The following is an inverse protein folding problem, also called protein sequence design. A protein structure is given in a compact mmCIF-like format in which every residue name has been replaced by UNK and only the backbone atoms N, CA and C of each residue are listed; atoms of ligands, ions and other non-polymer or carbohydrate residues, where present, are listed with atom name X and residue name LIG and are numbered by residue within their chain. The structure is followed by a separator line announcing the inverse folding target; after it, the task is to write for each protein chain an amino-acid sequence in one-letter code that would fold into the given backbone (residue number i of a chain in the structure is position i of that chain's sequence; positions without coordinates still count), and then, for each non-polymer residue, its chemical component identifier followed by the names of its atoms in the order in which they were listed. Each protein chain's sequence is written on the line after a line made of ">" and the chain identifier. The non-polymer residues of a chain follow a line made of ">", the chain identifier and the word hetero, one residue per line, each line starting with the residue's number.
data_IF_553504969247
#
_entry.id   IF_553504969247
#
_cell.length_a   1.000
_cell.length_b   1.000
_cell.length_c   1.000
_cell.angle_alpha   90.00
_cell.angle_beta   90.00
_cell.angle_gamma   90.00
#
_symmetry.space_group_name_H-M   'P 1'
#
loop_
_entity.id
_entity.type
_entity.pdbx_description
1 polymer ?
#
# COMPACT_ATOMS: atom_id res chain seq x y z
N UNK A 1 -40.50 -3.35 -1.50
CA UNK A 1 -39.60 -4.26 -2.11
C UNK A 1 -38.73 -5.17 -1.23
N UNK A 2 -38.01 -6.12 -1.05
CA UNK A 2 -37.14 -6.91 -0.20
C UNK A 2 -36.16 -6.79 -1.11
N UNK A 3 -35.03 -5.79 -0.39
CA UNK A 3 -33.35 -6.06 -0.92
C UNK A 3 -33.14 -7.44 -0.97
N UNK A 4 -32.84 -7.84 -2.69
CA UNK A 4 -32.13 -8.64 -3.10
C UNK A 4 -30.18 -8.91 -2.59
N UNK A 5 -30.61 -9.51 -1.22
CA UNK A 5 -29.15 -9.94 -0.55
C UNK A 5 -28.57 -10.53 -1.69
N UNK A 6 -27.42 -10.11 -1.92
CA UNK A 6 -26.60 -10.51 -3.27
C UNK A 6 -26.38 -11.57 -2.23
N UNK A 7 -26.41 -12.58 -2.96
CA UNK A 7 -25.85 -14.15 -2.52
C UNK A 7 -24.30 -14.00 -2.77
N UNK A 8 -23.07 -13.59 -1.55
CA UNK A 8 -22.13 -14.19 -1.27
C UNK A 8 -21.09 -14.81 -2.60
N UNK A 9 -20.85 -15.37 -2.97
CA UNK A 9 -20.62 -16.43 -4.04
C UNK A 9 -20.21 -17.47 -2.78
N UNK A 10 -20.57 -18.56 -2.75
CA UNK A 10 -20.05 -19.59 -1.77
C UNK A 10 -18.67 -20.00 -1.85
N UNK A 11 -17.93 -19.49 -1.21
CA UNK A 11 -16.24 -19.61 -0.81
C UNK A 11 -16.02 -20.85 -0.80
N UNK A 12 -15.19 -21.65 -1.82
CA UNK A 12 -14.90 -22.98 -1.54
C UNK A 12 -14.21 -22.99 -0.30
N UNK A 13 -13.90 -24.16 0.52
CA UNK A 13 -13.74 -24.95 1.66
C UNK A 13 -11.89 -25.12 1.28
N UNK A 14 -10.92 -23.83 2.04
CA UNK A 14 -9.54 -23.79 1.33
C UNK A 14 -9.17 -24.86 1.87
N UNK A 15 -9.34 -25.75 2.77
CA UNK A 15 -9.05 -26.86 3.36
C UNK A 15 -9.30 -28.64 2.35
N UNK A 16 -10.08 -28.02 2.03
CA UNK A 16 -10.92 -29.36 0.91
C UNK A 16 -10.76 -29.34 -0.46
N UNK A 17 -11.34 -28.12 -1.04
CA UNK A 17 -11.48 -27.47 -2.13
C UNK A 17 -10.66 -28.50 -3.11
N UNK A 18 -10.88 -28.16 -4.49
CA UNK A 18 -9.59 -28.66 -5.94
C UNK A 18 -9.00 -27.19 -6.08
N UNK A 19 -7.54 -27.19 -6.16
CA UNK A 19 -7.00 -25.87 -6.76
C UNK A 19 -7.84 -24.99 -7.58
N UNK A 20 -8.37 -25.40 -8.19
CA UNK A 20 -8.52 -24.98 -9.71
C UNK A 20 -9.77 -24.38 -9.11
N UNK A 21 -10.80 -24.67 -7.91
CA UNK A 21 -11.86 -24.10 -7.26
C UNK A 21 -11.47 -22.39 -6.66
N UNK A 22 -10.27 -22.62 -6.79
CA UNK A 22 -9.94 -21.28 -5.87
C UNK A 22 -9.60 -20.13 -6.80
N UNK A 23 -10.82 -19.23 -6.73
CA UNK A 23 -10.63 -17.92 -7.11
C UNK A 23 -9.97 -17.03 -6.13
N UNK A 24 -8.86 -16.14 -6.76
CA UNK A 24 -7.91 -15.37 -6.16
C UNK A 24 -8.49 -14.08 -6.79
N UNK A 25 -9.21 -13.53 -7.31
CA UNK A 25 -10.20 -12.21 -8.14
C UNK A 25 -11.49 -11.98 -7.19
N UNK A 26 -11.76 -12.91 -6.13
CA UNK A 26 -13.20 -12.99 -5.12
C UNK A 26 -12.77 -11.99 -4.27
N UNK A 27 -13.88 -10.48 -4.35
CA UNK A 27 -13.91 -9.61 -3.81
C UNK A 27 -13.87 -9.76 -2.29
N UNK A 28 -14.44 -11.10 -1.60
CA UNK A 28 -14.24 -11.42 -0.41
C UNK A 28 -12.99 -12.15 -0.05
N UNK A 29 -11.92 -12.27 -1.03
CA UNK A 29 -10.25 -13.65 -0.42
C UNK A 29 -10.22 -12.53 1.05
N UNK A 30 -10.46 -11.68 1.50
CA UNK A 30 -9.59 -11.59 2.69
C UNK A 30 -10.79 -11.21 3.62
N UNK A 31 -11.95 -11.32 3.39
CA UNK A 31 -12.63 -11.35 4.91
C UNK A 31 -12.95 -12.62 5.65
N UNK A 32 -12.63 -12.90 7.04
CA UNK A 32 -12.51 -13.81 7.66
C UNK A 32 -11.20 -14.36 7.54
N UNK A 33 -10.34 -13.58 7.20
CA UNK A 33 -8.78 -13.99 7.20
C UNK A 33 -8.71 -15.08 6.04
N UNK A 34 -9.59 -15.47 5.06
CA UNK A 34 -10.05 -16.44 4.03
C UNK A 34 -8.87 -16.78 3.39
N UNK A 35 -8.19 -15.68 2.96
CA UNK A 35 -7.09 -15.75 2.19
C UNK A 35 -6.01 -16.50 2.67
N UNK A 36 -5.34 -16.40 4.45
CA UNK A 36 -4.46 -17.03 4.98
C UNK A 36 -4.50 -18.39 4.85
N UNK A 37 -5.18 -19.13 4.36
CA UNK A 37 -5.76 -20.87 4.15
C UNK A 37 -5.16 -20.74 2.62
N UNK A 38 -5.92 -20.62 1.79
CA UNK A 38 -6.02 -20.33 0.25
C UNK A 38 -4.51 -20.65 0.00
N UNK A 39 -3.17 -19.07 0.15
CA UNK A 39 -1.86 -19.19 0.18
C UNK A 39 -1.41 -19.90 0.79
N UNK A 40 -1.36 -20.69 1.91
CA UNK A 40 -0.94 -21.66 2.59
C UNK A 40 -0.56 -22.83 1.96
N UNK A 41 -2.00 -23.50 1.38
CA UNK A 41 -2.22 -24.39 0.46
C UNK A 41 -1.42 -23.90 -1.22
N UNK A 42 -2.12 -22.73 -1.46
CA UNK A 42 -0.97 -22.29 -2.75
C UNK A 42 0.79 -22.33 -2.90
N UNK A 43 1.09 -22.36 -1.76
CA UNK A 43 3.04 -21.94 -1.43
C UNK A 43 3.04 -23.68 -1.03
N UNK A 44 2.05 -24.37 -1.09
CA UNK A 44 2.56 -26.09 -0.78
C UNK A 44 2.74 -26.93 -1.96
N UNK A 45 1.49 -26.32 -2.91
CA UNK A 45 0.85 -27.33 -4.05
C UNK A 45 0.96 -26.83 -5.15
N UNK A 46 0.89 -25.70 -5.26
CA UNK A 46 1.25 -25.15 -6.60
C UNK A 46 1.55 -23.62 -6.44
N UNK A 47 3.11 -23.09 -6.11
CA UNK A 47 3.59 -21.98 -5.80
C UNK A 47 3.32 -20.80 -6.88
N UNK A 48 3.36 -21.31 -7.97
CA UNK A 48 3.10 -20.23 -9.19
C UNK A 48 2.00 -20.45 -10.17
N UNK A 49 0.80 -20.33 -9.39
CA UNK A 49 -0.56 -21.13 -9.66
C UNK A 49 -1.06 -20.44 -11.15
N UNK A 50 -1.15 -20.70 -11.90
CA UNK A 50 -2.14 -20.75 -13.02
C UNK A 50 -3.68 -20.26 -12.62
N UNK A 51 -4.13 -19.07 -13.12
CA UNK A 51 -5.62 -19.26 -13.25
C UNK A 51 -5.97 -18.70 -14.08
N UNK A 52 -7.51 -18.65 -14.77
CA UNK A 52 -8.12 -18.08 -15.95
C UNK A 52 -9.15 -17.32 -15.37
N UNK A 53 -9.49 -16.25 -15.13
CA UNK A 53 -10.11 -15.11 -14.88
C UNK A 53 -10.61 -14.36 -15.83
N UNK A 54 -12.39 -14.32 -16.52
CA UNK A 54 -12.64 -14.04 -16.86
C UNK A 54 -12.99 -12.70 -17.42
N UNK A 55 -13.61 -12.56 -18.47
CA UNK A 55 -12.70 -10.70 -19.11
C UNK A 55 -11.21 -10.31 -18.84
N UNK A 56 -10.55 -11.22 -18.00
CA UNK A 56 -8.95 -11.08 -18.12
C UNK A 56 -8.37 -11.61 -18.44
N UNK A 57 -8.25 -12.77 -18.54
CA UNK A 57 -7.79 -13.95 -19.41
C UNK A 57 -6.56 -14.38 -18.67
N UNK A 58 -5.04 -15.02 -19.21
CA UNK A 58 -4.38 -15.49 -18.05
C UNK A 58 -3.73 -14.70 -17.27
N UNK A 59 -3.70 -15.30 -16.12
CA UNK A 59 -2.96 -14.85 -14.86
C UNK A 59 -1.70 -15.82 -13.88
N UNK A 60 -1.15 -15.56 -13.59
CA UNK A 60 0.06 -16.35 -12.68
C UNK A 60 0.38 -15.97 -11.31
N UNK A 61 -0.34 -16.08 -10.49
CA UNK A 61 -0.22 -15.93 -9.12
C UNK A 61 1.20 -16.50 -8.07
N UNK A 62 2.02 -15.78 -8.33
CA UNK A 62 3.53 -15.88 -7.46
C UNK A 62 2.80 -15.64 -5.58
N UNK A 63 3.43 -16.84 -5.26
CA UNK A 63 2.68 -16.89 -3.95
C UNK A 63 4.03 -17.22 -3.05
N UNK A 64 5.48 -17.35 -3.55
CA UNK A 64 6.65 -17.99 -2.51
C UNK A 64 7.38 -16.70 -2.34
N UNK A 65 7.73 -16.30 -1.52
CA UNK A 65 8.87 -15.39 -0.91
C UNK A 65 9.97 -15.39 -1.97
N UNK A 66 10.82 -16.58 -2.14
CA UNK A 66 11.79 -16.39 -3.29
C UNK A 66 11.27 -16.30 -5.02
N UNK A 67 10.48 -16.94 -5.13
CA UNK A 67 9.69 -16.12 -6.49
C UNK A 67 9.09 -15.04 -6.57
N UNK A 68 8.18 -14.64 -5.64
CA UNK A 68 7.99 -12.80 -5.71
C UNK A 68 9.25 -11.97 -5.68
N UNK A 69 10.13 -12.57 -4.74
CA UNK A 69 11.80 -11.55 -4.93
C UNK A 69 12.29 -11.78 -6.56
N UNK A 70 12.14 -13.10 -7.02
CA UNK A 70 13.25 -13.42 -8.46
C UNK A 70 11.90 -12.36 -9.49
N UNK A 71 10.92 -12.56 -9.91
CA UNK A 71 10.07 -11.43 -10.26
C UNK A 71 9.91 -10.32 -10.23
N UNK A 72 9.92 -9.78 -9.10
CA UNK A 72 10.24 -8.00 -8.77
C UNK A 72 11.54 -7.72 -8.81
N UNK A 73 12.21 -8.36 -9.23
CA UNK A 73 14.11 -7.98 -9.54
C UNK A 73 14.65 -7.89 -10.55
N UNK A 74 13.63 -8.74 -11.65
CA UNK A 74 13.83 -8.61 -12.63
C UNK A 74 12.83 -8.07 -14.10
N UNK A 75 13.27 -6.95 -13.99
CA UNK A 75 12.68 -5.80 -14.51
C UNK A 75 12.53 -6.25 -16.19
N UNK A 76 13.91 -6.82 -16.69
CA UNK A 76 13.83 -7.37 -18.10
C UNK A 76 13.27 -7.78 -18.57
N UNK A 77 12.51 -8.90 -17.54
CA UNK A 77 11.59 -10.07 -17.88
C UNK A 77 10.23 -9.61 -17.65
N UNK A 78 10.29 -9.16 -16.65
CA UNK A 78 8.75 -8.69 -16.05
C UNK A 78 8.51 -6.96 -16.54
N UNK A 79 7.61 -6.36 -16.85
CA UNK A 79 7.81 -5.33 -17.12
C UNK A 79 6.81 -5.11 -16.23
N UNK A 80 6.74 -3.62 -15.76
CA UNK A 80 5.49 -3.18 -15.21
C UNK A 80 4.80 -1.90 -16.09
N UNK A 81 4.78 -1.91 -17.50
CA UNK A 81 4.23 -0.90 -18.53
C UNK A 81 2.92 -1.43 -18.62
N UNK A 82 1.68 -0.08 -18.35
CA UNK A 82 0.58 -0.27 -18.98
C UNK A 82 -0.24 -0.10 -17.41
N UNK A 83 0.02 -1.53 -16.23
CA UNK A 83 -0.59 -1.39 -15.07
C UNK A 83 -0.12 -2.50 -14.05
N UNK A 84 -0.16 -1.70 -13.06
CA UNK A 84 0.06 -2.69 -11.43
C UNK A 84 -0.48 -3.29 -10.66
N UNK A 85 -2.08 -3.22 -11.09
CA UNK A 85 -3.17 -3.88 -11.11
C UNK A 85 -3.68 -5.05 -11.59
N UNK A 86 -4.33 -6.04 -11.47
CA UNK A 86 -4.84 -6.97 -12.37
C UNK A 86 -5.63 -6.74 -13.47
N UNK A 87 -6.09 -5.92 -13.64
CA UNK A 87 -6.94 -5.26 -14.76
C UNK A 87 -6.07 -4.11 -15.76
N UNK A 88 -6.12 -3.85 -16.78
CA UNK A 88 -5.43 -2.92 -17.35
C UNK A 88 -6.06 -1.24 -17.10
N UNK A 89 -5.26 -0.38 -17.73
CA UNK A 89 -6.13 0.72 -17.42
C UNK A 89 -6.75 0.94 -18.38
N UNK A 90 -7.94 1.98 -18.39
CA UNK A 90 -8.76 2.48 -19.10
C UNK A 90 -8.31 2.96 -20.24
N UNK A 91 -9.03 2.65 -21.34
CA UNK A 91 -8.30 3.86 -22.43
C UNK A 91 -8.55 4.96 -22.72
N UNK A 92 -9.95 5.18 -22.53
CA UNK A 92 -10.12 6.35 -22.46
C UNK A 92 -10.07 7.55 -21.47
N UNK A 93 -9.13 6.95 -20.35
CA UNK A 93 -9.10 7.51 -18.99
C UNK A 93 -7.82 6.87 -18.57
N UNK A 94 -6.38 6.99 -19.43
CA UNK A 94 -5.59 6.51 -18.43
C UNK A 94 -4.67 7.28 -17.69
N UNK A 95 -4.19 6.62 -16.85
CA UNK A 95 -3.69 7.56 -15.58
C UNK A 95 -2.22 7.01 -15.88
N UNK A 96 -1.20 7.39 -16.79
CA UNK A 96 0.18 6.83 -16.50
C UNK A 96 0.91 7.46 -14.99
N UNK A 97 1.55 6.55 -14.99
CA UNK A 97 2.43 6.91 -13.47
C UNK A 97 3.44 6.05 -13.48
N UNK A 98 4.63 6.68 -13.06
CA UNK A 98 6.35 6.17 -12.77
C UNK A 98 6.17 4.67 -12.43
N UNK A 99 5.47 4.55 -11.55
CA UNK A 99 5.30 3.03 -10.95
C UNK A 99 4.86 1.74 -12.15
N UNK A 100 3.90 2.13 -12.96
CA UNK A 100 3.86 1.67 -14.52
C UNK A 100 4.55 1.50 -14.94
N UNK A 101 5.46 2.09 -15.43
CA UNK A 101 6.61 2.68 -16.09
C UNK A 101 7.93 1.50 -16.36
N UNK A 102 8.57 1.34 -17.31
CA UNK A 102 9.60 0.58 -17.14
C UNK A 102 11.23 1.78 -17.51
N UNK A 103 12.28 1.42 -16.69
CA UNK A 103 13.61 2.27 -17.69
C UNK A 103 13.47 2.29 -19.11
N UNK A 104 14.05 3.15 -19.52
CA UNK A 104 14.56 4.70 -18.66
C UNK A 104 14.03 5.75 -17.87
N UNK A 105 12.15 5.66 -18.30
CA UNK A 105 11.71 6.56 -18.36
C UNK A 105 11.13 6.60 -16.77
N UNK A 106 11.00 4.93 -16.03
CA UNK A 106 10.48 5.41 -14.53
C UNK A 106 11.55 5.86 -13.83
N UNK A 107 12.83 5.51 -14.19
CA UNK A 107 14.24 6.11 -13.43
C UNK A 107 14.32 7.75 -13.46
N UNK A 108 14.09 7.98 -14.31
CA UNK A 108 14.43 9.52 -14.90
C UNK A 108 13.04 10.15 -13.64
N UNK A 109 11.60 9.91 -13.98
CA UNK A 109 10.95 10.50 -13.12
C UNK A 109 10.82 10.53 -11.63
N UNK A 110 11.15 9.23 -11.31
CA UNK A 110 11.48 8.68 -9.60
C UNK A 110 12.36 9.16 -8.88
N UNK A 111 13.71 9.51 -9.64
CA UNK A 111 14.39 10.51 -9.74
C UNK A 111 14.24 11.66 -9.06
N UNK A 112 13.14 12.47 -9.54
CA UNK A 112 12.72 13.64 -9.08
C UNK A 112 12.27 13.72 -7.80
N UNK A 113 11.39 12.96 -7.47
CA UNK A 113 10.66 12.71 -6.56
C UNK A 113 11.59 12.52 -5.63
N UNK A 114 11.93 11.02 -5.54
CA UNK A 114 12.88 10.50 -4.31
C UNK A 114 13.61 11.15 -3.61
N UNK A 115 14.12 12.86 -3.25
CA UNK A 115 14.54 13.40 -2.89
C UNK A 115 14.08 13.60 -1.64
N UNK A 116 12.47 14.06 -1.91
CA UNK A 116 11.36 14.48 -0.67
C UNK A 116 11.52 13.31 0.87
N UNK A 117 12.24 12.25 0.27
CA UNK A 117 12.03 11.16 1.20
C UNK A 117 13.42 10.65 1.38
N UNK A 118 14.41 11.62 0.98
CA UNK A 118 16.01 11.13 1.20
C UNK A 118 16.41 11.09 2.74
N UNK A 119 17.07 10.68 3.43
CA UNK A 119 17.25 10.41 4.81
C UNK A 119 17.65 11.75 5.63
N UNK A 120 18.35 12.36 4.90
CA UNK A 120 17.90 14.44 5.35
C UNK A 120 17.54 14.79 5.44
N UNK A 121 16.47 14.99 4.57
CA UNK A 121 15.15 15.23 4.56
C UNK A 121 14.05 14.64 5.72
N UNK A 122 14.29 13.43 5.69
CA UNK A 122 13.40 12.65 6.74
C UNK A 122 14.12 13.16 8.39
N UNK A 123 15.45 13.04 8.72
CA UNK A 123 15.75 13.74 10.14
C UNK A 123 15.05 15.40 9.82
N UNK A 124 14.97 16.21 9.19
CA UNK A 124 14.26 17.08 9.68
C UNK A 124 12.74 17.08 9.86
N UNK A 125 12.32 16.07 9.11
CA UNK A 125 10.32 15.61 9.40
C UNK A 125 10.17 15.15 10.92
N UNK A 126 11.30 13.97 11.16
CA UNK A 126 11.01 13.71 12.74
C UNK A 126 10.64 14.46 13.70
N UNK A 127 10.99 16.00 14.03
CA UNK A 127 10.31 16.90 14.61
C UNK A 127 9.09 17.39 13.96
N UNK A 128 9.06 17.63 12.77
CA UNK A 128 7.22 17.97 12.81
C UNK A 128 6.21 16.81 12.91
N UNK A 129 6.44 15.35 12.08
CA UNK A 129 5.72 13.74 12.61
C UNK A 129 5.73 14.22 14.14
N UNK A 130 6.90 14.44 15.02
CA UNK A 130 6.38 13.60 16.57
C UNK A 130 5.21 15.19 17.21
N UNK A 131 5.65 16.63 16.98
CA UNK A 131 4.21 17.31 17.11
C UNK A 131 2.97 17.20 16.54
N UNK A 132 2.51 16.72 15.52
CA UNK A 132 1.60 16.49 14.83
C UNK A 132 1.42 15.34 16.12
N UNK A 133 2.01 14.16 15.72
CA UNK A 133 1.83 12.73 16.57
C UNK A 133 1.21 13.28 17.91
N UNK A 134 2.03 14.20 18.61
CA UNK A 134 1.25 14.76 20.27
C UNK A 134 -0.08 15.52 19.99
N UNK A 135 -0.04 16.26 19.28
CA UNK A 135 -1.02 17.00 19.19
C UNK A 135 -2.26 16.19 18.85
N UNK A 136 -2.32 14.99 17.99
CA UNK A 136 -3.22 14.03 17.88
C UNK A 136 -3.64 13.30 19.00
N UNK A 137 -2.87 12.84 19.80
CA UNK A 137 -3.06 12.24 21.15
C UNK A 137 -3.44 12.90 22.54
N UNK A 138 -3.20 14.50 21.86
CA UNK A 138 -4.00 15.40 23.10
C UNK A 138 -5.38 15.43 22.91
N UNK A 139 -5.71 15.77 21.89
CA UNK A 139 -6.92 15.85 21.21
C UNK A 139 -7.94 15.01 21.14
N UNK A 140 -7.22 13.56 21.92
CA UNK A 140 -8.26 12.06 21.76
C UNK A 140 -9.08 12.35 23.10
N UNK A 141 -10.39 11.86 23.07
CA UNK A 141 -11.61 11.60 23.65
C UNK A 141 -11.14 10.52 24.81
N UNK A 142 -10.00 10.71 25.23
CA UNK A 142 -9.51 9.35 26.98
C UNK A 142 -10.77 8.76 27.38
N UNK A 143 -10.95 7.95 27.30
CA UNK A 143 -11.86 7.01 28.42
C UNK A 143 -13.05 6.87 27.79
N UNK A 144 -13.46 7.26 26.30
CA UNK A 144 -14.65 7.28 25.60
C UNK A 144 -14.04 6.33 24.08
N UNK A 145 -15.25 5.71 23.84
CA UNK A 145 -15.04 4.84 22.61
C UNK A 145 -14.93 5.39 21.46
N UNK A 146 -14.08 5.27 20.37
CA UNK A 146 -14.03 6.63 19.46
C UNK A 146 -13.77 5.59 18.15
N UNK A 147 -13.62 6.09 17.07
CA UNK A 147 -13.03 5.77 15.67
C UNK A 147 -11.60 6.13 15.69
N UNK A 148 -10.69 5.18 15.65
CA UNK A 148 -9.39 5.05 15.61
C UNK A 148 -8.80 5.64 14.44
N UNK A 149 -9.25 4.84 13.32
CA UNK A 149 -8.93 4.76 12.17
C UNK A 149 -8.94 6.52 11.68
N UNK A 150 -10.54 7.18 12.19
CA UNK A 150 -10.87 8.75 11.56
C UNK A 150 -10.12 9.20 12.44
N UNK A 151 -9.94 9.78 13.84
CA UNK A 151 -8.97 10.17 14.50
C UNK A 151 -7.83 10.34 14.85
N UNK A 152 -6.60 9.22 14.04
CA UNK A 152 -5.46 8.78 14.17
C UNK A 152 -4.85 8.60 12.91
N UNK A 153 -5.55 7.57 12.09
CA UNK A 153 -4.94 6.75 11.32
C UNK A 153 -4.83 7.79 9.88
N UNK A 154 -5.75 8.36 10.08
CA UNK A 154 -6.24 8.85 8.77
C UNK A 154 -5.59 10.44 9.22
N UNK A 155 -5.96 10.77 9.97
CA UNK A 155 -5.42 12.23 10.73
C UNK A 155 -3.61 12.35 10.72
N UNK A 156 -3.02 11.65 10.61
CA UNK A 156 -1.69 11.36 10.78
C UNK A 156 -1.15 11.60 9.55
N UNK A 157 -1.64 10.53 8.51
CA UNK A 157 -1.34 10.31 7.44
C UNK A 157 -1.98 11.55 6.23
N UNK A 158 -2.53 12.09 6.43
CA UNK A 158 -3.77 13.11 5.62
C UNK A 158 -2.38 14.78 6.55
N UNK A 159 -2.63 14.97 7.17
CA UNK A 159 -1.13 15.74 7.69
C UNK A 159 0.40 15.62 7.32
N UNK A 160 0.55 14.44 6.89
CA UNK A 160 1.92 13.89 6.36
C UNK A 160 2.53 14.08 4.82
N UNK A 161 0.81 13.73 4.33
CA UNK A 161 0.99 14.14 3.24
C UNK A 161 0.84 15.81 2.71
N UNK A 162 -0.06 16.86 3.38
CA UNK A 162 -0.12 17.77 3.15
C UNK A 162 1.11 18.71 3.57
N UNK A 163 2.26 18.00 4.12
CA UNK A 163 3.59 18.57 4.30
C UNK A 163 4.45 17.99 2.90
N UNK A 164 4.21 17.27 2.92
CA UNK A 164 4.99 16.36 1.15
C UNK A 164 4.65 17.59 0.05
N UNK A 165 3.31 17.78 -0.34
CA UNK A 165 3.11 18.27 -1.03
C UNK A 165 2.87 20.22 -1.09
N UNK A 166 3.51 20.29 0.10
CA UNK A 166 2.88 21.63 0.26
C UNK A 166 1.68 22.20 0.38
N UNK A 167 0.21 21.60 0.91
CA UNK A 167 -0.83 21.60 0.37
C UNK A 167 -1.60 22.10 1.62
N UNK A 168 -2.64 22.98 0.84
CA UNK A 168 -3.04 23.98 2.40
C UNK A 168 -3.67 22.81 2.98
N UNK A 169 -3.92 22.97 4.29
CA UNK A 169 -3.63 22.34 5.50
C UNK A 169 -4.93 22.06 6.23
N UNK A 170 -6.10 22.96 5.65
CA UNK A 170 -7.33 23.37 6.43
C UNK A 170 -8.14 22.23 5.33
N UNK A 171 -7.59 21.92 3.68
CA UNK A 171 -8.30 20.98 2.45
C UNK A 171 -7.27 19.85 2.63
N UNK A 172 -6.97 19.55 3.53
CA UNK A 172 -6.08 17.96 3.60
C UNK A 172 -6.68 17.09 3.20
N UNK A 173 -8.10 16.70 4.05
CA UNK A 173 -8.85 15.60 3.75
C UNK A 173 -9.28 15.58 2.40
N UNK A 174 -9.54 16.43 1.54
CA UNK A 174 -9.56 15.96 0.18
C UNK A 174 -8.30 15.21 -0.15
N UNK A 175 -7.51 14.87 -0.02
CA UNK A 175 -6.19 14.22 -0.27
C UNK A 175 -6.85 12.98 0.08
N UNK A 176 -7.01 12.31 1.49
CA UNK A 176 -7.74 11.11 1.73
C UNK A 176 -9.02 10.50 0.72
N UNK A 177 -9.71 11.93 0.51
CA UNK A 177 -10.60 11.65 -0.29
C UNK A 177 -10.54 11.52 -2.08
N UNK A 178 -9.47 11.86 -2.27
CA UNK A 178 -8.95 11.67 -3.72
C UNK A 178 -8.22 9.88 -3.86
N UNK A 179 -7.91 9.64 -2.44
CA UNK A 179 -7.17 8.34 -2.62
C UNK A 179 -8.14 7.36 -2.62
N UNK A 180 -9.69 7.15 -1.34
CA UNK A 180 -10.06 6.76 -1.61
C UNK A 180 -11.02 6.45 -3.09
N UNK A 181 -11.05 7.28 -3.72
CA UNK A 181 -12.02 7.40 -4.91
C UNK A 181 -10.97 6.83 -5.57
N UNK A 182 -9.40 7.46 -5.78
CA UNK A 182 -8.61 6.29 -7.28
C UNK A 182 -8.62 4.63 -6.58
N UNK A 183 -8.60 4.41 -5.55
CA UNK A 183 -8.63 2.50 -5.28
C UNK A 183 -10.01 2.34 -5.24
N UNK A 184 -11.30 3.34 -5.07
CA UNK A 184 -12.56 2.45 -4.97
C UNK A 184 -12.95 1.60 -6.18
N UNK A 185 -13.23 0.16 -6.51
CA UNK A 185 -14.15 -0.21 -6.98
C UNK A 185 -15.96 -0.15 -6.81
N UNK A 186 -16.06 -0.76 -8.04
CA UNK A 186 -17.77 -0.80 -7.90
C UNK A 186 -18.83 -1.63 -6.69
N UNK A 187 -17.83 -2.33 -6.08
CA UNK A 187 -18.56 -2.88 -4.90
C UNK A 187 -18.43 -1.70 -3.27
N UNK A 188 -17.60 -1.42 -3.39
CA UNK A 188 -16.60 -0.20 -2.27
C UNK A 188 -18.05 0.79 -1.58
N UNK A 189 -18.91 1.04 -2.44
CA UNK A 189 -19.87 2.40 -2.00
C UNK A 189 -19.07 3.59 -1.66
N UNK A 190 -17.63 3.78 -2.09
CA UNK A 190 -17.42 5.17 -2.55
C UNK A 190 -17.50 5.81 -3.07
N UNK A 191 -17.88 5.36 -4.38
CA UNK A 191 -18.06 6.49 -5.14
C UNK A 191 -19.59 5.42 -6.27
N UNK A 192 -20.47 5.81 -6.08
CA UNK A 192 -21.90 5.71 -7.25
C UNK A 192 -21.74 5.07 -8.38
N UNK A 193 -20.43 5.65 -9.15
CA UNK A 193 -20.63 5.70 -10.50
C UNK A 193 -18.86 5.72 -11.13
N UNK A 194 -18.95 5.32 -12.02
CA UNK A 194 -17.66 5.67 -12.79
C UNK A 194 -17.04 7.12 -13.15
N UNK A 195 -18.50 7.82 -13.78
CA UNK A 195 -18.61 9.21 -13.65
C UNK A 195 -18.06 10.22 -12.86
N UNK A 196 -18.58 9.80 -11.69
CA UNK A 196 -18.44 10.52 -10.43
C UNK A 196 -16.65 10.36 -10.06
N UNK A 197 -16.82 8.81 -10.15
CA UNK A 197 -14.76 8.49 -10.16
C UNK A 197 -14.24 9.52 -10.71
N UNK A 198 -14.70 9.67 -12.23
CA UNK A 198 -13.56 10.41 -13.28
C UNK A 198 -14.01 11.91 -12.90
N UNK A 199 -14.89 12.85 -12.65
CA UNK A 199 -15.43 14.15 -11.97
C UNK A 199 -14.40 14.34 -10.74
N UNK A 200 -14.16 13.61 -9.82
CA UNK A 200 -13.68 13.88 -8.15
C UNK A 200 -12.25 13.71 -8.64
N UNK A 201 -11.36 13.24 -9.45
CA UNK A 201 -10.25 12.86 -9.81
C UNK A 201 -10.14 13.98 -10.71
N UNK A 202 -11.12 14.11 -11.48
CA UNK A 202 -11.33 15.85 -12.55
C UNK A 202 -10.78 17.09 -11.29
N UNK A 203 -11.18 16.94 -10.33
CA UNK A 203 -11.52 18.01 -8.84
C UNK A 203 -10.31 17.88 -8.90
N UNK A 204 -9.16 16.59 -8.49
CA UNK A 204 -7.69 16.80 -7.92
C UNK A 204 -7.32 17.03 -9.22
N UNK A 205 -7.11 16.89 -9.99
CA UNK A 205 -6.31 17.55 -11.43
C UNK A 205 -6.47 19.55 -11.42
N UNK A 206 -8.09 19.70 -11.20
CA UNK A 206 -7.73 21.03 -11.28
C UNK A 206 -7.05 21.46 -10.57
N UNK A 207 -7.07 21.12 -8.99
CA UNK A 207 -6.39 21.56 -7.80
C UNK A 207 -4.80 21.65 -7.50
N UNK A 208 -4.51 20.34 -8.10
CA UNK A 208 -2.92 20.32 -8.22
C UNK A 208 -2.26 21.40 -8.93
N UNK A 209 -3.52 21.56 -10.56
CA UNK A 209 -3.00 22.75 -11.63
C UNK A 209 -2.63 23.34 -10.90
N UNK A 210 -3.50 24.60 -10.03
CA UNK A 210 -3.57 25.58 -9.39
C UNK A 210 -2.41 25.98 -8.68
N UNK A 211 -1.92 25.09 -8.21
CA UNK A 211 -0.66 24.54 -7.18
C UNK A 211 0.42 24.24 -8.17
N UNK A 212 0.44 23.65 -9.05
CA UNK A 212 1.25 23.80 -10.26
C UNK A 212 1.83 24.91 -10.99
N UNK A 213 0.63 25.54 -11.02
CA UNK A 213 1.00 26.81 -11.69
C UNK A 213 1.56 27.91 -10.55
N UNK A 214 1.18 27.79 -9.76
CA UNK A 214 1.57 28.72 -8.29
C UNK A 214 3.25 28.06 -8.11
N UNK A 215 3.85 27.55 -8.37
CA UNK A 215 5.34 26.56 -8.18
C UNK A 215 6.06 26.73 -9.26
N UNK A 216 5.41 26.65 -10.58
CA UNK A 216 6.39 26.98 -11.92
C UNK A 216 6.99 28.42 -11.87
N UNK A 217 6.44 29.92 -11.19
CA UNK A 217 6.75 30.58 -11.02
C UNK A 217 7.54 31.15 -10.12
N UNK A 218 7.66 30.35 -9.04
CA UNK A 218 8.19 30.20 -7.95
C UNK A 218 10.16 29.65 -7.90
N UNK A 219 11.22 29.69 -7.40
CA UNK A 219 12.56 29.12 -7.14
C UNK A 219 11.76 27.39 -6.83
N UNK A 220 12.74 26.33 -7.20
CA UNK A 220 12.14 24.98 -6.71
C UNK A 220 12.41 25.10 -5.21
N UNK A 221 11.15 24.68 -4.40
CA UNK A 221 11.13 24.08 -3.31
C UNK A 221 11.38 22.18 -3.04
N UNK A 222 11.48 22.28 -1.70
CA UNK A 222 11.68 20.50 -1.08
C UNK A 222 10.38 19.77 -1.26
N UNK A 223 9.07 20.64 -1.94
CA UNK A 223 7.71 19.87 -1.93
C UNK A 223 7.54 19.21 -3.07
N UNK A 224 6.79 18.34 -3.62
CA UNK A 224 6.32 17.32 -4.51
C UNK A 224 5.92 17.90 -5.58
N UNK A 225 4.87 18.87 -5.23
CA UNK A 225 4.36 19.82 -6.08
C UNK A 225 5.89 20.57 -7.08
N UNK A 226 6.28 21.23 -6.08
CA UNK A 226 7.51 21.94 -7.16
C UNK A 226 8.43 21.24 -7.59
N UNK A 227 8.88 20.33 -7.12
CA UNK A 227 9.97 18.93 -7.54
C UNK A 227 9.36 17.81 -8.80
N UNK A 228 8.00 17.78 -9.62
CA UNK A 228 7.55 17.29 -10.31
C UNK A 228 7.72 18.55 -11.14
N UNK A 229 7.25 19.99 -11.11
CA UNK A 229 7.04 21.15 -11.88
C UNK A 229 8.28 21.34 -12.35
N UNK A 230 9.52 21.31 -11.59
CA UNK A 230 10.61 21.87 -11.92
C UNK A 230 11.77 20.83 -12.50
N UNK A 231 11.28 19.69 -12.28
CA UNK A 231 12.11 18.36 -12.43
C UNK A 231 12.49 18.34 -14.20
N UNK A 232 13.50 17.87 -14.71
CA UNK A 232 14.05 17.57 -15.91
C UNK A 232 13.13 16.44 -16.83
N UNK A 233 12.51 15.68 -16.09
CA UNK A 233 11.98 14.70 -16.57
C UNK A 233 10.51 14.96 -16.46
N UNK A 234 10.11 15.66 -15.65
CA UNK A 234 8.66 16.05 -15.38
C UNK A 234 7.80 17.09 -15.56
N UNK A 235 8.49 18.17 -15.91
CA UNK A 235 8.33 19.16 -16.08
C UNK A 235 7.23 19.83 -17.05
N UNK A 236 7.64 18.71 -18.18
CA UNK A 236 6.70 18.70 -19.32
C UNK A 236 5.59 17.69 -19.69
N UNK A 237 5.28 17.07 -18.41
CA UNK A 237 4.33 16.12 -17.98
C UNK A 237 2.84 16.57 -18.67
N UNK A 238 1.86 15.84 -19.72
CA UNK A 238 0.51 15.71 -19.90
C UNK A 238 0.08 16.29 -18.62
N UNK A 239 -1.64 16.85 -18.88
CA UNK A 239 -2.61 16.51 -17.63
C UNK A 239 -2.95 15.31 -16.99
N UNK A 240 -2.95 13.99 -17.69
CA UNK A 240 -2.94 12.75 -17.08
C UNK A 240 -2.23 11.73 -16.34
N UNK A 241 -0.66 12.54 -16.85
CA UNK A 241 0.24 11.96 -16.73
C UNK A 241 0.58 12.58 -15.32
N UNK A 242 0.43 14.16 -15.10
CA UNK A 242 0.48 14.79 -13.88
C UNK A 242 -0.68 14.18 -13.07
N UNK A 243 -1.61 14.10 -13.33
CA UNK A 243 -2.86 13.23 -12.61
C UNK A 243 -2.31 11.76 -11.81
N UNK A 244 -1.68 10.77 -12.89
CA UNK A 244 -1.34 9.57 -12.46
C UNK A 244 -0.31 9.84 -11.48
N UNK A 245 0.95 10.72 -11.40
CA UNK A 245 2.05 10.70 -10.56
C UNK A 245 1.40 11.03 -9.43
N UNK A 246 0.15 12.09 -9.60
CA UNK A 246 -0.23 12.57 -7.84
C UNK A 246 -1.25 11.30 -7.19
N UNK A 247 -2.01 11.05 -7.95
CA UNK A 247 -2.44 9.91 -7.59
C UNK A 247 -2.13 8.41 -6.40
N UNK A 248 -0.94 8.26 -7.79
CA UNK A 248 0.86 7.59 -7.28
C UNK A 248 1.09 7.71 -5.89
N UNK A 249 1.05 8.85 -5.76
CA UNK A 249 2.10 9.71 -4.57
C UNK A 249 1.03 9.59 -3.71
N UNK A 250 0.06 9.95 -3.90
CA UNK A 250 -1.40 10.26 -2.65
C UNK A 250 -1.41 9.19 -2.04
N UNK A 251 -1.99 7.97 -2.93
CA UNK A 251 -2.59 6.79 -2.44
C UNK A 251 -0.78 6.19 -1.99
N UNK A 252 -0.07 5.80 -2.45
CA UNK A 252 1.29 5.56 -1.77
C UNK A 252 0.89 6.08 -0.07
N UNK A 253 1.11 7.23 -0.28
CA UNK A 253 1.46 7.75 1.23
C UNK A 253 0.33 8.07 2.25
N UNK A 254 -0.83 7.92 1.75
CA UNK A 254 -2.16 7.29 2.52
C UNK A 254 -2.20 5.85 3.19
N UNK A 255 -2.91 5.03 2.15
CA UNK A 255 -3.62 3.56 2.48
C UNK A 255 -2.68 3.13 3.13
N UNK A 256 -1.40 2.91 2.93
CA UNK A 256 -0.43 1.65 3.06
C UNK A 256 -0.55 2.25 4.56
N UNK A 257 0.17 3.25 5.06
CA UNK A 257 0.51 3.66 6.32
C UNK A 257 -0.73 4.15 7.30
N UNK A 258 -2.28 4.68 6.62
CA UNK A 258 -3.16 4.18 7.30
C UNK A 258 -3.43 2.33 7.93
N UNK A 259 -3.40 1.96 7.12
CA UNK A 259 -3.74 0.40 7.00
C UNK A 259 -2.46 -0.50 8.52
N UNK A 260 -1.16 0.21 8.44
CA UNK A 260 -0.40 -0.25 8.91
C UNK A 260 -0.29 0.62 10.56
N UNK A 261 -0.88 1.75 10.86
CA UNK A 261 -1.31 2.32 12.45
C UNK A 261 -2.40 1.68 12.76
N UNK A 262 -3.55 1.30 11.87
CA UNK A 262 -4.46 0.77 12.27
C UNK A 262 -4.37 -0.87 12.59
N UNK A 263 -3.76 -1.67 11.62
CA UNK A 263 -2.94 -2.65 12.27
C UNK A 263 -2.68 -3.05 13.12
N UNK A 264 -1.58 -2.05 13.88
CA UNK A 264 -1.03 -2.10 14.81
C UNK A 264 -1.17 -2.68 15.95
N UNK A 265 -2.20 -1.37 16.24
CA UNK A 265 -3.18 -1.46 17.53
C UNK A 265 -4.33 -2.62 17.36
N UNK A 266 -4.76 -3.14 16.54
CA UNK A 266 -5.42 -4.32 16.00
C UNK A 266 -4.92 -5.13 16.38
N UNK A 267 -3.47 -5.85 16.14
CA UNK A 267 -2.86 -6.52 16.48
C UNK A 267 -2.29 -6.70 17.72
N UNK A 268 -1.92 -5.55 18.59
CA UNK A 268 -1.38 -5.60 19.86
C UNK A 268 -2.36 -6.00 20.82
N UNK A 269 -3.87 -6.08 20.50
CA UNK A 269 -5.28 -6.23 20.93
C UNK A 269 -5.23 -7.87 21.15
N UNK A 270 -4.63 -8.34 19.61
CA UNK A 270 -5.36 -9.82 19.27
C UNK A 270 -4.22 -10.29 20.05
N UNK A 271 -3.31 -10.07 20.37
CA UNK A 271 -1.63 -10.93 20.81
C UNK A 271 -1.46 -10.26 22.33
N UNK A 272 -2.38 -10.19 23.30
CA UNK A 272 -2.10 -9.31 24.14
C UNK A 272 -0.64 -9.47 25.03
N UNK A 273 -0.09 -10.99 25.01
CA UNK A 273 1.35 -11.28 25.53
C UNK A 273 2.53 -10.37 24.97
N UNK A 274 2.46 -9.76 23.16
CA UNK A 274 2.93 -9.02 23.01
C UNK A 274 2.95 -7.87 22.96
N UNK A 275 1.65 -6.85 23.89
CA UNK A 275 1.34 -5.58 24.17
C UNK A 275 1.98 -5.86 25.61
N UNK A 276 2.34 -6.95 26.47
CA UNK A 276 2.91 -7.06 27.74
C UNK A 276 4.61 -6.67 27.16
N UNK A 277 5.06 -7.69 26.25
CA UNK A 277 6.24 -7.48 25.92
C UNK A 277 7.09 -5.66 25.84
N UNK A 278 6.06 -5.21 24.62
CA UNK A 278 5.85 -3.73 24.52
C UNK A 278 5.92 -2.67 25.70
N UNK A 279 4.82 -2.95 26.39
CA UNK A 279 4.89 -2.18 27.58
C UNK A 279 5.87 -2.58 29.06
N UNK A 280 6.62 -3.82 28.75
CA UNK A 280 8.07 -3.99 29.92
C UNK A 280 8.87 -3.75 29.08
N UNK A 281 9.32 -3.44 27.81
CA UNK A 281 10.45 -2.62 26.78
C UNK A 281 9.99 -2.06 26.03
N UNK A 282 9.85 -0.59 25.94
CA UNK A 282 9.51 0.30 25.10
C UNK A 282 10.61 0.29 23.92
N UNK A 283 12.05 -0.06 24.28
CA UNK A 283 12.84 -0.48 23.24
C UNK A 283 13.01 -1.58 21.95
N UNK A 284 11.76 -1.88 22.21
CA UNK A 284 11.33 -3.05 21.09
C UNK A 284 10.37 -2.26 20.02
N UNK A 285 9.81 -1.14 19.89
CA UNK A 285 9.19 -0.28 19.04
C UNK A 285 10.04 -0.77 17.60
N UNK A 286 11.39 0.06 17.65
CA UNK A 286 11.96 -0.24 16.01
C UNK A 286 11.89 -1.80 15.26
N UNK A 287 11.89 -2.69 16.27
CA UNK A 287 11.54 -4.30 15.85
C UNK A 287 10.23 -3.93 15.81
N UNK A 288 9.42 -3.77 16.49
CA UNK A 288 8.18 -3.91 16.20
C UNK A 288 7.25 -3.24 15.05
N UNK A 289 8.10 -2.33 14.57
CA UNK A 289 7.52 -1.44 13.51
C UNK A 289 7.68 -2.44 12.14
N UNK A 290 8.98 -3.18 11.86
CA UNK A 290 8.40 -3.65 10.57
C UNK A 290 8.00 -5.19 10.61
N UNK A 291 7.38 -5.41 11.40
CA UNK A 291 6.58 -6.51 11.88
C UNK A 291 4.95 -6.20 12.37
N UNK A 292 4.96 -5.41 12.18
CA UNK A 292 3.34 -4.26 11.81
C UNK A 292 2.97 -4.23 10.46
N UNK A 293 3.79 -4.08 9.93
CA UNK A 293 4.05 -3.81 8.29
C UNK A 293 4.51 -5.06 7.73
N UNK A 294 5.34 -6.22 8.13
CA UNK A 294 4.90 -7.50 7.74
C UNK A 294 3.33 -8.20 8.06
N UNK A 295 3.35 -8.53 9.03
CA UNK A 295 1.78 -9.06 9.41
C UNK A 295 0.49 -8.19 8.74
N UNK A 296 0.49 -7.03 8.47
CA UNK A 296 -0.22 -6.25 8.06
C UNK A 296 -0.39 -6.43 6.43
N UNK A 297 0.75 -6.34 5.96
CA UNK A 297 0.90 -6.32 4.06
C UNK A 297 -0.03 -5.47 3.53
N UNK A 298 0.04 -4.40 3.83
CA UNK A 298 -1.25 -3.58 3.61
C UNK A 298 -1.38 -3.28 1.97
N UNK A 299 -0.60 -3.72 1.03
CA UNK A 299 -0.66 -3.89 -0.43
C UNK A 299 -0.38 -5.15 -0.60
N UNK A 300 -1.63 -6.08 -1.20
CA UNK A 300 -1.45 -7.59 -0.86
C UNK A 300 -0.98 -7.83 -2.33
N UNK A 301 -0.61 -7.52 -3.25
CA UNK A 301 -0.25 -7.75 -4.32
C UNK A 301 0.52 -6.38 -5.50
N UNK A 302 1.11 -6.97 -6.54
CA UNK A 302 1.44 -5.99 -7.87
C UNK A 302 1.27 -6.74 -8.60
N UNK A 303 1.06 -6.16 -9.86
CA UNK A 303 1.15 -7.03 -11.28
C UNK A 303 2.36 -6.76 -11.84
N UNK A 304 3.30 -7.61 -12.79
CA UNK A 304 3.78 -7.34 -14.04
C UNK A 304 3.63 -8.34 -15.25
N UNK A 305 4.08 -7.86 -16.21
CA UNK A 305 3.80 -8.61 -17.47
C UNK A 305 4.88 -9.24 -18.07
N UNK A 306 4.92 -10.21 -18.42
CA UNK A 306 5.94 -11.20 -18.94
C UNK A 306 6.35 -10.66 -20.78
N UNK A 307 7.81 -10.32 -20.62
CA UNK A 307 8.20 -9.66 -21.69
C UNK A 307 8.43 -10.88 -22.87
N UNK A 308 8.62 -12.07 -22.39
CA UNK A 308 9.02 -13.19 -23.37
C UNK A 308 8.96 -14.24 -22.46
N UNK A 309 8.98 -15.37 -22.92
CA UNK A 309 8.84 -16.69 -22.14
C UNK A 309 9.70 -16.71 -21.18
N UNK A 310 9.39 -16.55 -19.84
CA UNK A 310 10.54 -16.82 -18.49
C UNK A 310 9.70 -18.33 -17.66
N UNK A 311 10.61 -19.00 -17.65
CA UNK A 311 10.77 -20.12 -16.87
C UNK A 311 10.94 -19.61 -15.27
N UNK A 312 9.71 -19.89 -14.58
CA UNK A 312 9.51 -19.91 -13.30
C UNK A 312 9.31 -20.84 -12.30
N UNK A 313 10.17 -21.05 -11.77
CA UNK A 313 10.09 -22.66 -11.12
C UNK A 313 9.86 -23.77 -11.94
N UNK A 314 8.91 -24.28 -11.42
CA UNK A 314 8.82 -25.43 -12.60
C UNK A 314 7.70 -25.20 -14.33
N UNK A 315 6.78 -23.66 -14.02
CA UNK A 315 6.31 -23.19 -14.80
C UNK A 315 7.38 -22.49 -15.26
N UNK A 316 6.21 -22.40 -17.52
CA UNK A 316 7.09 -21.65 -18.41
C UNK A 316 5.74 -20.29 -18.48
N UNK A 317 5.87 -19.39 -18.51
CA UNK A 317 5.31 -18.29 -18.43
C UNK A 317 5.50 -17.48 -19.65
N UNK A 318 3.86 -17.57 -20.41
CA UNK A 318 4.65 -17.04 -21.98
C UNK A 318 4.75 -15.43 -22.11
N UNK A 319 5.31 -15.05 -23.13
CA UNK A 319 5.22 -13.75 -23.20
C UNK A 319 3.81 -13.17 -23.35
N UNK A 320 3.66 -12.13 -22.34
CA UNK A 320 2.44 -11.33 -22.32
C UNK A 320 1.58 -11.42 -21.30
N UNK A 321 1.83 -12.73 -20.69
CA UNK A 321 1.02 -12.90 -19.71
C UNK A 321 0.98 -12.22 -18.38
N UNK A 322 0.10 -11.84 -17.32
CA UNK A 322 0.37 -11.54 -16.31
C UNK A 322 0.66 -12.12 -14.87
N UNK A 323 1.38 -11.55 -14.46
CA UNK A 323 1.86 -12.08 -13.45
C UNK A 323 1.27 -11.71 -12.10
N UNK A 324 1.15 -11.98 -11.11
CA UNK A 324 0.78 -10.89 -9.56
C UNK A 324 1.54 -11.83 -8.64
N UNK A 325 2.44 -11.08 -8.18
CA UNK A 325 3.40 -10.85 -6.94
C UNK A 325 2.49 -10.80 -5.69
N UNK A 326 2.03 -11.69 -4.96
CA UNK A 326 1.08 -11.78 -3.76
C UNK A 326 1.90 -11.32 -2.80
N UNK A 327 2.53 -10.57 -2.48
CA UNK A 327 3.25 -9.93 -1.73
C UNK A 327 2.42 -10.84 0.14
N UNK A 328 1.04 -10.46 0.36
CA UNK A 328 0.37 -10.74 1.60
C UNK A 328 0.89 -12.65 1.88
N UNK A 329 1.04 -13.09 0.79
CA UNK A 329 1.31 -14.60 1.03
C UNK A 329 3.06 -15.12 1.21
N UNK A 330 3.87 -14.10 0.23
CA UNK A 330 5.16 -14.14 0.85
C UNK A 330 5.39 -13.62 2.14
N UNK A 331 5.08 -12.92 2.46
CA UNK A 331 5.20 -12.64 3.92
C UNK A 331 4.63 -13.68 4.91
N UNK A 332 4.05 -14.28 4.58
CA UNK A 332 3.06 -15.60 5.53
C UNK A 332 4.39 -17.08 5.19
N UNK A 333 5.30 -16.72 3.89
CA UNK A 333 5.99 -18.20 3.52
C UNK A 333 6.80 -18.59 4.88
N UNK A 334 6.70 -19.14 5.52
CA UNK A 334 7.32 -20.13 6.66
C UNK A 334 8.94 -20.66 6.48
N UNK A 335 8.97 -21.19 4.98
CA UNK A 335 10.22 -21.52 4.00
C UNK A 335 11.54 -20.34 4.56
N UNK A 336 10.62 -19.14 4.55
CA UNK A 336 11.73 -18.21 4.28
C UNK A 336 12.00 -17.25 5.79
N UNK A 337 10.51 -17.16 6.37
CA UNK A 337 10.16 -16.14 7.52
C UNK A 337 9.79 -17.30 8.86
N UNK A 338 10.64 -17.34 10.16
CA UNK A 338 10.15 -18.23 10.67
C UNK A 338 9.13 -17.94 11.88
N UNK A 339 8.35 -19.05 12.26
CA UNK A 339 6.50 -18.56 12.67
C UNK A 339 6.25 -17.80 12.07
N UNK A 340 5.78 -17.40 10.33
CA UNK A 340 5.60 -16.81 9.44
C UNK A 340 3.73 -16.59 10.03
N UNK A 341 3.39 -17.18 10.42
CA UNK A 341 1.92 -16.82 10.52
C UNK A 341 1.41 -16.07 11.98
N UNK A 342 2.53 -16.16 13.11
CA UNK A 342 2.99 -15.12 14.18
C UNK A 342 2.22 -14.04 14.10
N UNK A 343 2.30 -13.02 14.83
CA UNK A 343 2.48 -11.78 15.12
C UNK A 343 3.61 -11.77 16.21
N UNK A 344 4.67 -11.29 16.23
CA UNK A 344 5.90 -11.54 16.93
C UNK A 344 6.76 -10.12 17.17
N UNK A 345 6.70 -9.19 17.83
CA UNK A 345 7.09 -7.56 18.07
C UNK A 345 8.73 -8.01 18.18
N UNK A 346 9.69 -8.90 18.92
CA UNK A 346 10.87 -9.56 18.66
C UNK A 346 11.64 -9.82 18.15
N UNK A 347 11.00 -10.30 16.46
CA UNK A 347 11.35 -11.80 15.48
C UNK A 347 12.45 -10.96 14.99
N UNK A 348 13.55 -12.16 15.07
CA UNK A 348 14.56 -11.61 14.57
C UNK A 348 14.34 -11.58 13.08
N UNK A 349 15.63 -10.58 12.83
CA UNK A 349 15.26 -10.00 11.12
C UNK A 349 13.94 -9.70 10.55
N UNK A 350 13.20 -9.24 11.79
CA UNK A 350 11.53 -8.55 11.35
C UNK A 350 11.62 -7.57 10.18
N UNK A 351 13.25 -6.95 9.56
CA UNK A 351 12.87 -6.49 8.31
C UNK A 351 12.95 -7.35 6.82
N UNK A 352 13.00 -8.31 7.32
CA UNK A 352 12.73 -9.80 6.30
C UNK A 352 11.30 -9.79 5.71
N UNK A 353 11.16 -8.96 4.61
CA UNK A 353 9.55 -8.91 4.75
C UNK A 353 9.47 -8.26 3.23
N UNK A 354 8.33 -8.33 2.25
CA UNK A 354 8.30 -8.10 1.04
C UNK A 354 7.06 -6.93 0.96
N UNK A 355 6.71 -5.90 1.99
CA UNK A 355 5.26 -5.17 1.91
C UNK A 355 5.78 -4.23 1.33
N UNK A 356 7.70 -3.70 1.06
CA UNK A 356 7.83 -2.77 0.32
C UNK A 356 8.35 -3.06 -0.58
N UNK A 357 8.08 -3.83 -1.27
CA UNK A 357 8.84 -4.59 -2.49
C UNK A 357 10.22 -4.85 -2.67
N UNK A 358 10.68 -5.03 -3.62
CA UNK A 358 12.07 -5.01 -4.40
C UNK A 358 12.50 -4.52 -5.48
N UNK A 359 13.61 -4.94 -6.18
CA UNK A 359 14.19 -3.97 -7.51
C UNK A 359 13.86 -2.89 -7.66
N UNK A 360 13.50 -1.97 -8.69
CA UNK A 360 13.38 -0.80 -9.32
C UNK A 360 12.25 -0.49 -8.64
N UNK A 361 11.17 -0.74 -8.42
CA UNK A 361 10.34 -0.54 -8.02
C UNK A 361 9.77 -0.18 -6.50
N UNK A 362 10.97 -0.68 -5.55
CA UNK A 362 11.27 -0.61 -4.01
C UNK A 362 10.41 0.65 -3.45
N UNK A 363 9.41 0.49 -2.56
CA UNK A 363 8.78 1.48 -1.91
C UNK A 363 9.83 2.93 -1.72
N UNK A 364 9.58 3.78 -2.45
CA UNK A 364 10.40 4.48 -2.18
C UNK A 364 9.72 5.69 -0.39
N UNK A 365 8.88 5.70 0.27
CA UNK A 365 8.32 6.31 1.59
C UNK A 365 8.85 5.12 2.61
N UNK A 366 9.33 3.87 2.13
CA UNK A 366 9.67 2.55 3.34
C UNK A 366 9.93 2.94 4.78
N UNK A 367 11.12 4.22 4.17
CA UNK A 367 11.80 4.80 5.98
C UNK A 367 10.51 6.19 6.69
N UNK A 368 9.78 6.89 5.51
CA UNK A 368 8.89 7.54 6.31
C UNK A 368 7.68 7.27 6.85
N UNK A 369 7.00 5.99 6.30
CA UNK A 369 6.04 4.95 6.76
C UNK A 369 6.63 4.49 8.17
N UNK A 370 8.06 3.74 8.50
CA UNK A 370 8.76 2.92 9.73
C UNK A 370 8.67 4.17 10.86
N UNK A 371 9.51 5.54 9.83
CA UNK A 371 9.44 6.49 11.10
C UNK A 371 7.96 6.95 11.49
N UNK A 372 7.11 7.54 10.61
CA UNK A 372 5.36 7.34 11.43
C UNK A 372 4.88 6.66 12.42
N UNK A 373 5.33 5.29 12.07
CA UNK A 373 5.08 4.32 13.16
C UNK A 373 5.41 4.46 14.18
N UNK A 374 6.94 4.02 14.39
CA UNK A 374 7.94 4.50 15.36
C UNK A 374 7.89 5.50 16.24
N UNK A 375 7.62 6.79 15.49
CA UNK A 375 6.91 7.81 16.51
C UNK A 375 5.61 7.99 17.22
N UNK A 376 4.55 7.21 16.53
CA UNK A 376 3.63 7.31 16.88
C UNK A 376 3.06 6.19 18.28
N UNK A 377 4.24 5.00 17.80
CA UNK A 377 4.19 4.02 19.04
C UNK A 377 4.74 4.78 20.27
N UNK A 378 6.23 5.51 19.91
CA UNK A 378 7.17 6.11 20.97
C UNK A 378 5.97 6.75 21.78
N UNK A 379 5.20 7.63 20.91
CA UNK A 379 4.68 9.16 21.86
C UNK A 379 3.26 8.28 22.51
N UNK A 380 2.19 7.02 21.85
CA UNK A 380 1.47 6.39 22.83
C UNK A 380 2.07 5.78 23.75
N UNK A 381 3.00 5.23 23.79
CA UNK A 381 3.80 4.88 24.95
C UNK A 381 4.31 5.77 26.20
N UNK A 382 4.16 6.53 25.92
CA UNK A 382 4.34 7.81 26.97
C UNK A 382 3.62 8.32 27.92
N UNK A 383 2.27 8.24 26.77
CA UNK A 383 0.65 9.41 27.17
C UNK A 383 -0.30 8.17 27.65
N UNK A 384 -0.38 7.05 27.29
CA UNK A 384 -1.16 6.23 27.55
C UNK A 384 -0.59 4.59 28.32
N UNK A 385 -1.30 3.91 28.94
CA UNK A 385 -1.20 3.25 29.73
C UNK A 385 -1.30 1.80 28.78
N UNK A 386 -2.56 1.99 27.72
CA UNK A 386 -2.66 0.84 26.49
C UNK A 386 -4.10 1.62 25.99
N UNK A 387 -3.97 1.33 24.58
CA UNK A 387 -5.17 1.62 23.53
C UNK A 387 -5.78 0.03 23.26
N UNK A 388 -6.98 -0.07 23.61
CA UNK A 388 -8.28 -0.94 23.80
C UNK A 388 -8.70 -1.11 22.78
N UNK A 389 -9.09 -1.84 21.73
CA UNK A 389 -10.04 -2.19 20.61
C UNK A 389 -10.99 -2.52 21.74
N UNK A 390 -12.27 -2.02 21.39
CA UNK A 390 -13.70 -2.50 21.49
C UNK A 390 -14.56 -2.48 20.43
N UNK A 391 -15.18 -3.78 20.72
CA UNK A 391 -15.96 -4.59 19.58
C UNK A 391 -15.50 -5.26 18.56
N UNK A 392 -16.10 -5.67 17.32
CA UNK A 392 -15.73 -5.92 15.83
C UNK A 392 -14.76 -5.44 15.35
#
# INVERSE_FOLDING_TARGET
>A
MMSEVLKTPLRPDPDTAALNEMDLMLPDLFHDDYHVKVFERLRAEDPVYRQEVEEIGTVWNVTKYQDIMAVDTDHDSFSSEGSIVVTDQEEDFPLPMFIAMDPPRHDQQRREVNVAVAPRNLAVMEGTIRGRVRKILEDLPVGETFNWVDLVSIELTTQMLATLFDFPFEDRRKLTRWSDVATADDTSGIVDSEEQRREELGECLAYFTELWNQRVNQPPAGDLVSMLAHGESTKNMGPMEYLGNLILLIVGGNDTTRNSISGGVRFLNQFPDEYQKLKANPGLIPNMVPEIIRYQTPLAYMRRTATRDVQLGDKLIPEGDRVLMWYVSGNRDSSMIDQADRFWIDRPKARQQLSFGFGIHRCMGNRLAEMQLRVLWEEISNVFERVEVVGE
#
